data_IF_363954924555
#
_entry.id   IF_363954924555
#
_cell.length_a   1.000
_cell.length_b   1.000
_cell.length_c   1.000
_cell.angle_alpha   90.00
_cell.angle_beta   90.00
_cell.angle_gamma   90.00
#
_symmetry.space_group_name_H-M   'P 1'
#
loop_
_entity.id
_entity.type
_entity.pdbx_description
1 polymer ?
#
# COMPACT_ATOMS: atom_id res chain seq x y z
N UNK A 1 -15.91 -2.76 18.08
CA UNK A 1 -16.28 -3.39 16.49
C UNK A 1 -17.81 -2.98 16.65
N UNK A 2 -17.94 -3.07 14.86
CA UNK A 2 -19.24 -2.61 14.69
C UNK A 2 -20.47 -3.30 14.12
N UNK A 3 -19.98 -4.81 15.19
CA UNK A 3 -20.84 -5.97 14.59
C UNK A 3 -21.65 -6.60 15.50
N UNK A 4 -22.43 -7.16 15.78
CA UNK A 4 -22.92 -8.35 17.07
C UNK A 4 -22.15 -8.93 17.53
N UNK A 5 -22.38 -9.12 18.67
CA UNK A 5 -22.26 -10.03 19.76
C UNK A 5 -21.73 -11.46 19.34
N UNK A 6 -22.85 -11.85 18.30
CA UNK A 6 -22.61 -13.13 17.27
C UNK A 6 -21.14 -13.09 17.07
N UNK A 7 -20.97 -12.10 15.66
CA UNK A 7 -19.49 -11.84 14.95
C UNK A 7 -18.25 -11.92 15.53
N UNK A 8 -18.53 -10.97 16.81
CA UNK A 8 -17.09 -11.14 17.75
C UNK A 8 -16.91 -12.32 18.40
N UNK A 9 -18.18 -13.00 18.72
CA UNK A 9 -17.50 -14.03 19.70
C UNK A 9 -17.31 -15.19 18.38
N UNK A 10 -17.23 -15.16 17.25
CA UNK A 10 -16.62 -16.05 16.05
C UNK A 10 -15.13 -16.07 15.78
N UNK A 11 -15.56 -14.11 15.66
CA UNK A 11 -13.77 -14.20 15.30
C UNK A 11 -13.06 -14.23 16.79
N UNK A 12 -13.08 -13.82 17.99
CA UNK A 12 -12.78 -14.50 18.81
C UNK A 12 -12.29 -15.98 18.82
N UNK A 13 -13.18 -16.98 18.16
CA UNK A 13 -13.27 -18.49 18.38
C UNK A 13 -12.24 -18.33 17.08
N UNK A 14 -12.24 -18.04 16.33
CA UNK A 14 -10.96 -18.10 14.72
C UNK A 14 -9.68 -17.88 15.33
N UNK A 15 -9.99 -16.50 16.43
CA UNK A 15 -8.19 -16.17 17.20
C UNK A 15 -7.79 -17.23 17.87
N UNK A 16 -9.03 -17.78 18.91
CA UNK A 16 -8.60 -18.69 19.87
C UNK A 16 -8.24 -20.27 19.12
N UNK A 17 -7.98 -20.41 18.17
CA UNK A 17 -7.92 -21.54 17.44
C UNK A 17 -6.51 -21.33 16.40
N UNK A 18 -6.59 -19.94 15.97
CA UNK A 18 -5.36 -19.80 15.75
C UNK A 18 -4.17 -20.65 16.80
N UNK A 19 -4.15 -19.51 17.88
CA UNK A 19 -3.44 -19.10 19.17
C UNK A 19 -3.11 -21.05 19.54
N UNK A 20 -3.95 -21.80 19.35
CA UNK A 20 -3.77 -23.65 19.87
C UNK A 20 -3.17 -23.99 18.47
N UNK A 21 -3.25 -23.55 17.50
CA UNK A 21 -2.75 -24.19 16.18
C UNK A 21 -1.10 -23.78 16.50
N UNK A 22 -0.81 -22.62 16.88
CA UNK A 22 0.28 -21.33 16.66
C UNK A 22 1.18 -22.54 17.70
N UNK A 23 0.44 -22.40 19.62
CA UNK A 23 0.70 -23.06 20.02
C UNK A 23 1.47 -24.60 20.08
N UNK A 24 0.83 -25.29 19.39
CA UNK A 24 1.13 -26.61 19.03
C UNK A 24 2.41 -27.33 18.13
N UNK A 25 2.37 -26.08 17.47
CA UNK A 25 3.86 -26.18 16.61
C UNK A 25 4.74 -25.84 16.55
N UNK A 26 4.95 -24.69 16.90
CA UNK A 26 5.60 -23.52 17.71
C UNK A 26 6.44 -23.81 19.08
N UNK A 27 7.56 -23.71 19.40
CA UNK A 27 7.71 -23.92 20.68
C UNK A 27 8.51 -22.61 21.37
N UNK A 28 8.94 -21.91 22.31
CA UNK A 28 9.06 -20.70 23.38
C UNK A 28 10.30 -20.59 22.53
N UNK A 29 11.16 -21.19 21.98
CA UNK A 29 12.19 -20.45 21.70
C UNK A 29 11.93 -20.14 19.63
N UNK A 30 10.24 -20.45 19.11
CA UNK A 30 10.53 -19.92 18.42
C UNK A 30 9.32 -18.16 17.95
N UNK A 31 8.78 -18.86 19.09
CA UNK A 31 7.36 -17.76 19.68
C UNK A 31 7.77 -17.07 20.53
N UNK A 32 8.27 -15.90 20.32
CA UNK A 32 8.46 -14.43 21.30
C UNK A 32 6.55 -14.28 21.61
N UNK A 33 6.34 -13.99 20.51
CA UNK A 33 5.11 -13.33 20.87
C UNK A 33 3.95 -13.94 19.55
N UNK A 34 2.80 -14.24 19.50
CA UNK A 34 1.87 -14.40 18.36
C UNK A 34 0.70 -12.68 18.82
N UNK A 35 0.79 -12.29 17.70
CA UNK A 35 -0.04 -10.64 18.00
C UNK A 35 -1.02 -10.72 16.41
N UNK A 36 -2.28 -10.09 16.73
CA UNK A 36 -3.19 -10.19 15.65
C UNK A 36 -2.94 -8.59 15.72
N UNK A 37 -2.82 -8.18 14.15
CA UNK A 37 -2.53 -6.28 14.42
C UNK A 37 -4.18 -6.09 13.43
N UNK A 38 -4.00 -4.96 12.83
CA UNK A 38 -5.09 -4.07 11.82
C UNK A 38 -5.64 -3.64 12.94
N UNK A 39 -7.39 -3.71 11.86
CA UNK A 39 -8.50 -3.28 12.46
C UNK A 39 -9.24 -4.32 13.68
N UNK A 40 -8.95 -5.20 13.49
CA UNK A 40 -9.18 -5.91 14.48
C UNK A 40 -8.52 -6.51 15.48
N UNK A 41 -7.18 -6.31 15.33
CA UNK A 41 -6.58 -6.15 16.47
C UNK A 41 -6.17 -4.82 17.78
N UNK A 42 -7.02 -3.93 17.45
CA UNK A 42 -7.63 -2.88 17.95
C UNK A 42 -9.18 -2.86 18.02
N UNK A 43 -9.63 -3.96 17.77
CA UNK A 43 -11.02 -3.76 18.06
C UNK A 43 -11.65 -3.13 16.85
N UNK A 44 -11.36 -2.39 15.97
CA UNK A 44 -11.92 -1.79 14.78
C UNK A 44 -12.21 -2.58 13.38
N UNK A 45 -12.30 -3.74 13.59
CA UNK A 45 -12.46 -4.35 12.77
C UNK A 45 -13.99 -4.26 11.85
N UNK A 46 -13.67 -4.25 10.56
CA UNK A 46 -14.94 -3.95 9.60
C UNK A 46 -15.61 -5.63 9.92
N UNK A 47 -17.09 -5.47 9.50
CA UNK A 47 -18.16 -6.46 9.32
C UNK A 47 -18.94 -5.92 7.95
N UNK A 48 -19.37 -7.23 7.46
CA UNK A 48 -20.37 -7.03 5.89
C UNK A 48 -21.10 -7.96 6.41
N UNK A 49 -22.35 -7.84 5.88
CA UNK A 49 -23.33 -8.94 6.32
C UNK A 49 -23.79 -9.48 5.06
N UNK A 50 -23.76 -10.59 4.60
CA UNK A 50 -23.68 -11.83 3.34
C UNK A 50 -25.05 -12.52 3.77
N UNK A 51 -26.13 -12.49 3.25
CA UNK A 51 -27.16 -13.79 3.31
C UNK A 51 -27.53 -13.48 4.75
N UNK A 52 -27.83 -12.47 5.42
CA UNK A 52 -28.39 -11.80 7.16
C UNK A 52 -27.37 -12.50 7.73
N UNK A 53 -26.30 -12.92 7.21
CA UNK A 53 -24.85 -13.24 8.05
C UNK A 53 -23.91 -12.55 8.43
N UNK A 54 -23.15 -11.90 9.53
CA UNK A 54 -21.89 -11.44 9.72
C UNK A 54 -21.09 -11.97 9.99
N UNK A 55 -20.02 -11.11 8.80
CA UNK A 55 -18.72 -11.87 8.41
C UNK A 55 -18.00 -10.94 8.58
N UNK A 56 -16.20 -11.33 9.13
CA UNK A 56 -15.18 -10.26 8.82
C UNK A 56 -15.01 -9.83 7.71
N UNK A 57 -14.73 -8.50 7.49
CA UNK A 57 -14.94 -7.79 6.22
C UNK A 57 -13.54 -7.81 5.53
N UNK A 58 -12.82 -7.41 6.75
CA UNK A 58 -11.13 -7.26 6.30
C UNK A 58 -10.40 -8.75 6.29
N UNK A 59 -9.30 -9.05 6.06
CA UNK A 59 -8.11 -10.05 6.25
C UNK A 59 -7.95 -9.81 8.10
N UNK A 60 -7.74 -11.08 8.38
CA UNK A 60 -6.94 -10.89 9.58
C UNK A 60 -5.47 -11.28 9.58
N UNK A 61 -4.88 -9.90 9.87
CA UNK A 61 -3.22 -9.76 9.86
C UNK A 61 -2.88 -10.38 11.19
N UNK A 62 -2.15 -11.49 11.21
CA UNK A 62 -1.15 -11.54 11.71
C UNK A 62 0.29 -11.85 11.92
N UNK A 63 1.14 -11.67 12.87
CA UNK A 63 2.54 -11.23 13.36
C UNK A 63 3.21 -12.41 14.37
N UNK A 64 4.13 -13.20 13.64
CA UNK A 64 4.96 -13.97 14.79
C UNK A 64 6.48 -13.31 15.08
N UNK A 65 6.42 -12.91 16.11
CA UNK A 65 7.57 -12.33 16.79
C UNK A 65 8.64 -13.87 17.11
N UNK A 66 9.46 -13.74 16.34
CA UNK A 66 10.46 -15.08 16.83
C UNK A 66 11.75 -14.21 17.56
N UNK A 67 12.32 -15.11 18.30
CA UNK A 67 13.69 -15.61 18.89
C UNK A 67 14.49 -15.51 18.27
N UNK A 68 14.04 -15.93 16.90
CA UNK A 68 15.34 -16.30 16.16
C UNK A 68 15.65 -15.89 14.83
N UNK A 69 17.20 -15.66 14.73
CA UNK A 69 17.85 -15.37 14.01
C UNK A 69 17.96 -15.55 12.47
N UNK A 70 18.11 -14.52 11.19
CA UNK A 70 18.54 -15.21 10.47
C UNK A 70 17.19 -15.01 9.18
N UNK A 71 17.84 -14.13 7.75
CA UNK A 71 16.56 -14.86 6.50
C UNK A 71 16.00 -15.52 6.52
N UNK A 72 16.58 -17.07 6.26
CA UNK A 72 16.33 -18.19 5.63
C UNK A 72 15.30 -19.06 6.74
N UNK A 73 15.74 -18.81 7.83
CA UNK A 73 15.27 -19.20 9.38
C UNK A 73 13.62 -18.23 9.14
N UNK A 74 13.61 -17.28 9.39
CA UNK A 74 12.03 -16.04 9.05
C UNK A 74 11.34 -17.05 8.01
N UNK A 75 12.16 -16.81 6.78
CA UNK A 75 11.20 -17.54 5.78
C UNK A 75 10.81 -18.98 5.60
N UNK A 76 11.82 -19.44 6.73
CA UNK A 76 10.88 -21.20 6.94
C UNK A 76 9.59 -20.95 7.71
N UNK A 77 10.23 -20.08 8.54
CA UNK A 77 9.06 -19.95 9.87
C UNK A 77 7.56 -19.22 9.19
N UNK A 78 7.88 -18.40 8.24
CA UNK A 78 6.57 -17.93 7.17
C UNK A 78 5.90 -18.87 6.81
N UNK A 79 6.88 -19.81 5.82
CA UNK A 79 6.05 -20.65 5.60
C UNK A 79 5.05 -21.76 6.16
N UNK A 80 6.38 -22.31 7.64
CA UNK A 80 5.46 -22.99 8.77
C UNK A 80 3.81 -22.35 8.66
N UNK A 81 3.95 -21.01 8.91
CA UNK A 81 3.01 -20.32 9.67
C UNK A 81 1.96 -20.51 8.58
N UNK A 82 2.04 -20.14 7.68
CA UNK A 82 1.08 -20.02 6.87
C UNK A 82 0.58 -21.42 6.35
N UNK A 83 1.56 -22.42 6.80
CA UNK A 83 0.84 -24.06 6.64
C UNK A 83 -0.04 -24.21 7.86
N UNK A 84 0.53 -23.93 8.50
CA UNK A 84 -0.48 -24.30 9.85
C UNK A 84 -2.00 -23.51 10.27
N UNK A 85 -1.74 -22.01 9.70
CA UNK A 85 -3.34 -21.55 9.30
C UNK A 85 -4.11 -21.63 8.43
N UNK A 86 -3.09 -22.45 7.48
CA UNK A 86 -4.35 -22.51 6.20
C UNK A 86 -5.33 -23.35 6.48
N UNK A 87 -5.46 -24.71 7.46
CA UNK A 87 -7.01 -24.80 7.60
C UNK A 87 -7.99 -23.86 8.17
N UNK A 88 -8.05 -22.81 8.72
CA UNK A 88 -8.71 -22.03 9.31
C UNK A 88 -8.91 -21.14 7.52
N UNK A 89 -8.24 -20.93 6.93
CA UNK A 89 -8.30 -20.23 5.55
C UNK A 89 -10.00 -20.60 4.95
N UNK A 90 -9.04 -22.23 4.88
CA UNK A 90 -10.55 -22.99 3.92
C UNK A 90 -11.73 -23.31 4.53
N UNK A 91 -11.72 -22.83 5.74
CA UNK A 91 -13.03 -23.87 6.92
C UNK A 91 -13.40 -22.46 7.16
N UNK A 92 -13.26 -21.85 7.50
CA UNK A 92 -13.49 -20.53 7.88
C UNK A 92 -14.29 -18.98 6.99
N UNK A 93 -13.42 -19.40 5.36
CA UNK A 93 -13.38 -18.49 4.63
C UNK A 93 -12.83 -17.23 4.46
N UNK A 94 -12.03 -17.09 5.65
CA UNK A 94 -11.53 -15.59 6.11
C UNK A 94 -10.03 -15.45 5.63
N UNK A 95 -9.93 -14.39 4.90
CA UNK A 95 -8.15 -14.24 4.47
C UNK A 95 -7.38 -13.80 5.81
N UNK A 96 -6.41 -14.69 5.62
CA UNK A 96 -5.34 -14.52 6.86
C UNK A 96 -4.53 -14.42 6.52
N UNK A 97 -3.83 -12.89 6.76
CA UNK A 97 -2.34 -12.06 6.04
C UNK A 97 -1.44 -12.64 7.19
N UNK A 98 0.01 -13.17 6.96
CA UNK A 98 1.04 -13.63 8.25
C UNK A 98 2.22 -12.28 8.25
N UNK A 99 2.70 -11.65 9.22
CA UNK A 99 4.04 -11.96 9.02
C UNK A 99 5.16 -12.50 9.85
N UNK A 100 6.65 -12.34 9.69
CA UNK A 100 7.44 -13.02 10.77
C UNK A 100 8.44 -12.16 10.84
N UNK A 101 8.55 -11.13 12.14
CA UNK A 101 9.94 -10.88 12.29
C UNK A 101 10.71 -11.01 13.71
N UNK A 102 12.05 -10.89 13.53
CA UNK A 102 12.51 -10.88 15.18
C UNK A 102 12.34 -10.09 15.69
N UNK A 103 12.51 -10.46 17.31
CA UNK A 103 12.79 -9.60 18.36
C UNK A 103 13.69 -8.56 18.09
N UNK A 104 15.14 -8.56 17.98
CA UNK A 104 15.71 -8.18 17.53
C UNK A 104 15.53 -6.92 16.72
N UNK A 105 15.32 -7.08 15.70
CA UNK A 105 15.24 -7.17 13.96
C UNK A 105 13.88 -5.46 14.51
N UNK A 106 12.64 -5.87 15.24
CA UNK A 106 11.54 -5.47 15.86
C UNK A 106 12.37 -4.16 16.36
N UNK A 107 12.98 -4.67 17.37
CA UNK A 107 13.50 -3.09 18.37
C UNK A 107 14.49 -2.35 17.73
N UNK A 108 15.18 -2.63 16.71
CA UNK A 108 15.81 -1.91 16.05
C UNK A 108 15.37 -1.80 14.65
N UNK A 109 14.06 -1.32 14.26
CA UNK A 109 13.94 -1.35 13.14
C UNK A 109 13.35 0.35 12.85
N UNK A 110 13.78 1.39 11.89
CA UNK A 110 13.68 2.33 11.69
C UNK A 110 12.51 2.46 12.02
N UNK A 111 12.26 4.24 12.22
CA UNK A 111 10.71 4.10 12.97
C UNK A 111 9.67 4.35 11.75
N UNK A 112 8.38 3.44 11.38
CA UNK A 112 7.87 3.21 9.55
C UNK A 112 6.43 2.90 10.40
N UNK A 113 5.23 3.84 9.35
CA UNK A 113 3.91 3.42 9.62
C UNK A 113 3.59 1.94 10.92
N UNK A 114 4.11 1.09 9.92
CA UNK A 114 3.65 -0.13 10.29
C UNK A 114 3.70 -0.14 11.86
N UNK A 115 4.85 0.22 12.25
CA UNK A 115 5.24 -0.06 13.55
C UNK A 115 4.63 0.88 14.68
N UNK A 116 4.07 1.97 14.33
CA UNK A 116 3.68 2.65 15.10
C UNK A 116 1.47 1.89 14.96
N UNK A 117 1.43 1.52 13.84
CA UNK A 117 -0.08 0.58 14.23
C UNK A 117 0.41 -0.56 14.65
N UNK A 118 1.25 -1.12 14.68
CA UNK A 118 1.40 -2.65 15.68
C UNK A 118 1.59 -1.37 17.12
N UNK A 119 2.21 -0.81 17.42
CA UNK A 119 2.36 -0.49 19.05
C UNK A 119 0.78 -0.03 20.03
N UNK A 120 0.09 0.62 18.71
CA UNK A 120 -0.76 0.67 19.20
C UNK A 120 -2.32 -0.26 18.94
N UNK A 121 -1.89 -0.94 18.26
CA UNK A 121 -2.78 -1.42 17.08
C UNK A 121 -2.75 -2.89 17.26
N UNK A 122 -2.32 -3.61 18.18
CA UNK A 122 -1.75 -4.95 18.38
C UNK A 122 -3.21 -5.76 19.71
N UNK A 123 -3.19 -6.87 19.43
CA UNK A 123 -3.16 -8.01 20.55
C UNK A 123 -2.46 -8.98 20.69
N UNK A 124 -2.03 -9.45 21.90
CA UNK A 124 -1.41 -10.46 22.03
C UNK A 124 -2.52 -11.08 22.21
N UNK A 125 -2.00 -12.57 21.40
CA UNK A 125 -3.05 -13.83 21.22
C UNK A 125 -2.32 -14.65 21.77
N UNK A 126 -0.73 -14.77 21.58
CA UNK A 126 -0.21 -16.43 22.82
C UNK A 126 1.45 -15.29 22.77
N UNK A 127 2.03 -16.31 23.88
CA UNK A 127 3.18 -15.14 24.02
C UNK A 127 3.50 -14.59 25.44
N UNK A 128 5.01 -13.64 25.23
CA UNK A 128 5.12 -12.22 26.34
C UNK A 128 3.91 -10.97 25.83
N UNK A 129 2.89 -10.91 26.36
CA UNK A 129 1.98 -9.75 26.58
C UNK A 129 3.01 -8.34 26.42
N UNK A 130 4.03 -8.75 27.49
CA UNK A 130 4.69 -6.75 27.95
C UNK A 130 5.52 -6.92 26.92
N UNK A 131 5.69 -7.72 25.99
CA UNK A 131 6.84 -7.42 24.92
C UNK A 131 6.64 -6.38 23.85
N UNK A 132 5.84 -6.12 23.11
CA UNK A 132 5.54 -5.06 22.39
C UNK A 132 5.31 -3.42 22.97
N UNK A 133 4.45 -3.40 24.06
CA UNK A 133 4.87 -2.43 25.64
C UNK A 133 6.06 -2.14 25.73
N UNK A 134 6.92 -3.11 25.89
CA UNK A 134 8.33 -2.97 26.56
C UNK A 134 9.25 -2.27 25.32
N UNK A 135 8.63 -1.84 24.04
CA UNK A 135 9.39 -1.28 23.01
C UNK A 135 9.27 0.19 22.93
N UNK A 136 10.43 0.86 22.51
CA UNK A 136 10.99 2.04 22.71
C UNK A 136 9.23 3.02 21.62
N UNK A 137 8.64 3.82 22.25
CA UNK A 137 7.69 4.48 21.74
C UNK A 137 8.24 5.46 20.68
N UNK A 138 7.45 4.95 19.36
CA UNK A 138 7.71 5.83 17.77
C UNK A 138 6.69 7.11 18.05
N UNK A 139 6.86 8.26 18.17
CA UNK A 139 6.50 9.41 17.75
C UNK A 139 5.85 9.32 16.24
N UNK A 140 4.61 9.75 15.70
CA UNK A 140 4.23 10.05 14.33
C UNK A 140 5.18 10.60 13.76
N UNK A 141 5.51 11.52 14.54
CA UNK A 141 6.93 12.48 13.86
C UNK A 141 7.64 12.26 13.50
N UNK A 142 8.60 11.04 14.07
CA UNK A 142 9.50 10.19 13.73
C UNK A 142 10.10 9.39 12.93
N UNK A 143 8.40 9.48 12.40
CA UNK A 143 8.32 8.41 10.49
C UNK A 143 8.77 8.57 9.64
N UNK A 144 9.84 8.28 8.89
CA UNK A 144 10.03 8.18 8.00
C UNK A 144 9.23 9.06 6.75
N UNK A 145 9.76 9.78 6.43
CA UNK A 145 8.87 10.51 4.82
C UNK A 145 8.84 9.15 3.86
N UNK A 146 9.68 9.07 3.50
CA UNK A 146 9.79 7.85 2.44
C UNK A 146 9.25 6.54 2.78
N UNK A 147 8.66 6.21 3.83
CA UNK A 147 7.91 4.81 4.32
C UNK A 147 6.72 5.86 3.98
N UNK A 148 5.87 6.59 4.56
CA UNK A 148 4.59 7.32 3.71
C UNK A 148 4.57 7.55 2.65
N UNK A 149 6.13 8.08 1.96
CA UNK A 149 5.32 7.95 0.24
C UNK A 149 5.63 7.03 -0.26
N UNK A 150 6.06 5.44 0.12
CA UNK A 150 6.21 4.17 -0.51
C UNK A 150 4.85 3.79 -0.39
N UNK A 151 3.99 3.93 1.14
CA UNK A 151 2.34 3.72 0.97
C UNK A 151 1.81 4.53 0.01
N UNK A 152 1.85 5.46 -0.10
CA UNK A 152 1.05 7.01 -0.98
C UNK A 152 1.07 5.92 -2.23
N UNK A 153 2.48 5.96 -2.74
CA UNK A 153 2.66 5.08 -3.96
C UNK A 153 1.51 3.35 -4.41
N UNK A 154 2.06 2.64 -3.77
CA UNK A 154 0.87 1.68 -3.48
C UNK A 154 -0.38 1.75 -3.10
N UNK A 155 -1.19 2.73 -2.60
CA UNK A 155 -2.46 2.90 -2.58
C UNK A 155 -2.61 3.83 -3.88
N UNK A 156 -1.66 4.87 -4.68
CA UNK A 156 -1.89 5.56 -5.97
C UNK A 156 -2.06 4.72 -7.01
N UNK A 157 -1.26 3.24 -7.31
CA UNK A 157 -1.54 2.34 -7.88
C UNK A 157 -2.33 1.63 -8.24
N UNK A 158 -3.53 1.52 -6.74
CA UNK A 158 -4.45 1.16 -7.08
C UNK A 158 -5.50 1.64 -7.94
N UNK A 159 -5.24 2.91 -8.12
CA UNK A 159 -6.25 3.82 -9.14
C UNK A 159 -5.65 3.70 -10.15
N UNK A 160 -4.54 3.46 -10.88
CA UNK A 160 -4.01 2.96 -12.13
C UNK A 160 -4.62 1.51 -12.35
N UNK A 161 -4.62 0.65 -11.85
CA UNK A 161 -5.13 -0.55 -11.75
C UNK A 161 -6.66 -0.70 -12.60
N UNK A 162 -7.45 0.38 -11.56
CA UNK A 162 -9.06 0.92 -11.59
C UNK A 162 -9.21 1.53 -13.11
N UNK A 163 -8.02 2.29 -13.67
CA UNK A 163 -8.82 2.81 -14.84
C UNK A 163 -8.37 1.63 -15.98
N UNK A 164 -7.15 0.74 -15.74
CA UNK A 164 -6.90 -0.21 -16.90
C UNK A 164 -7.70 -0.99 -16.62
N UNK A 165 -8.61 -1.34 -15.54
CA UNK A 165 -10.07 -2.26 -15.68
C UNK A 165 -11.46 -1.60 -16.24
N UNK A 166 -11.09 -0.10 -15.53
CA UNK A 166 -12.61 0.54 -16.43
C UNK A 166 -12.73 1.50 -17.70
N UNK A 167 -11.03 1.09 -18.52
CA UNK A 167 -11.16 1.29 -19.90
C UNK A 167 -11.63 -0.45 -20.85
N UNK A 168 -11.57 -0.99 -20.12
CA UNK A 168 -12.07 -2.69 -20.75
C UNK A 168 -13.36 -2.42 -20.54
N UNK A 169 -14.23 -2.18 -19.75
CA UNK A 169 -15.50 -1.82 -19.10
C UNK A 169 -15.36 -2.57 -18.02
N UNK A 170 -16.45 -2.50 -17.32
CA UNK A 170 -17.07 -3.14 -15.66
C UNK A 170 -18.02 -4.89 -16.32
N UNK A 171 -16.96 -5.91 -16.73
CA UNK A 171 -17.38 -6.90 -16.83
C UNK A 171 -18.06 -7.99 -15.86
N UNK A 172 -18.10 -7.65 -14.62
CA UNK A 172 -18.85 -8.21 -13.58
C UNK A 172 -18.87 -7.18 -12.43
N UNK A 173 -19.74 -8.12 -11.61
CA UNK A 173 -20.08 -7.58 -10.34
C UNK A 173 -18.79 -7.28 -9.33
N UNK A 174 -17.99 -8.53 -9.77
CA UNK A 174 -16.54 -8.38 -8.93
C UNK A 174 -15.84 -7.52 -9.24
N UNK A 175 -15.62 -7.13 -10.51
CA UNK A 175 -14.63 -6.03 -11.18
C UNK A 175 -15.44 -4.46 -10.26
N UNK A 176 -16.48 -4.30 -10.47
CA UNK A 176 -17.19 -3.24 -9.75
C UNK A 176 -16.55 -3.46 -8.50
N UNK A 177 -16.84 -4.25 -7.63
CA UNK A 177 -16.08 -4.39 -5.55
C UNK A 177 -15.26 -4.25 -6.09
N UNK A 178 -14.00 -4.81 -6.85
CA UNK A 178 -12.49 -4.28 -7.05
C UNK A 178 -12.58 -3.28 -7.18
N UNK A 179 -13.05 -2.35 -8.17
CA UNK A 179 -12.55 -1.01 -8.45
C UNK A 179 -12.88 -0.21 -6.84
N UNK A 180 -14.28 -0.27 -6.47
CA UNK A 180 -14.63 0.40 -4.71
C UNK A 180 -13.58 -0.04 -3.81
N UNK A 181 -13.32 -0.89 -3.68
CA UNK A 181 -12.00 -1.38 -2.54
C UNK A 181 -10.92 -0.74 -2.53
N UNK A 182 -10.36 -0.77 -4.30
CA UNK A 182 -9.49 0.03 -4.60
C UNK A 182 -9.41 1.40 -4.19
N UNK A 183 -10.96 2.02 -4.63
CA UNK A 183 -10.79 3.43 -4.41
C UNK A 183 -11.13 4.18 -2.92
N UNK A 184 -11.00 3.30 -1.93
CA UNK A 184 -12.14 3.72 -0.49
C UNK A 184 -10.34 3.69 -0.13
N UNK A 185 -9.00 1.86 -0.68
CA UNK A 185 -7.81 2.10 -0.06
C UNK A 185 -7.09 3.12 -0.14
N UNK A 186 -7.50 4.03 -2.06
CA UNK A 186 -6.68 4.71 -2.53
C UNK A 186 -6.72 6.25 -1.28
N UNK A 187 -8.35 6.21 -0.77
CA UNK A 187 -8.77 7.56 -0.37
C UNK A 187 -8.20 7.39 0.93
N UNK A 188 -8.00 6.41 1.59
CA UNK A 188 -7.10 6.40 3.01
C UNK A 188 -6.08 6.81 2.74
N UNK A 189 -5.41 5.86 2.05
CA UNK A 189 -3.72 6.32 1.64
C UNK A 189 -3.21 7.81 1.34
N UNK A 190 -4.33 8.74 0.44
CA UNK A 190 -3.66 10.19 0.58
C UNK A 190 -4.45 10.68 1.49
N UNK A 191 -5.41 10.94 2.22
CA UNK A 191 -5.54 11.28 3.39
C UNK A 191 -4.95 10.94 4.71
N UNK A 192 -4.04 9.67 4.48
CA UNK A 192 -3.12 9.44 5.52
C UNK A 192 -1.57 9.99 5.28
N UNK A 193 -1.52 10.34 4.29
CA UNK A 193 -0.65 11.21 3.57
C UNK A 193 -0.44 12.49 3.94
N UNK A 194 -1.49 13.01 4.03
CA UNK A 194 -1.72 14.78 4.08
C UNK A 194 -1.92 14.76 5.61
N UNK A 195 -2.52 13.97 6.29
CA UNK A 195 -2.85 13.96 7.98
C UNK A 195 -0.83 13.61 8.17
N UNK A 196 0.15 13.49 7.73
CA UNK A 196 1.36 12.71 7.98
C UNK A 196 1.86 14.30 7.61
N UNK A 197 2.08 14.71 6.54
CA UNK A 197 2.03 16.03 5.96
C UNK A 197 1.74 17.21 6.84
N UNK A 198 1.25 17.30 8.03
CA UNK A 198 0.54 18.52 8.37
C UNK A 198 0.50 17.96 10.23
N UNK A 199 1.57 17.07 10.09
CA UNK A 199 1.82 16.38 11.72
C UNK A 199 0.46 16.34 12.84
N UNK A 200 -0.65 15.11 12.12
CA UNK A 200 -1.93 15.02 12.34
C UNK A 200 -2.22 13.25 12.02
N UNK A 201 -1.60 12.46 11.39
CA UNK A 201 -0.98 11.44 11.61
C UNK A 201 -1.41 10.72 13.09
N UNK A 202 -2.31 9.78 13.06
CA UNK A 202 -2.52 8.57 14.42
C UNK A 202 -2.58 7.03 13.80
N UNK A 203 -2.38 6.50 14.95
CA UNK A 203 -2.65 5.17 14.37
C UNK A 203 -4.38 4.60 14.73
N UNK A 204 -4.79 5.36 15.06
CA UNK A 204 -6.45 4.70 15.26
C UNK A 204 -7.15 5.26 13.84
N UNK A 205 -8.32 4.44 13.84
CA UNK A 205 -8.86 5.52 12.77
C UNK A 205 -9.91 5.98 12.30
N UNK A 206 -10.15 5.45 13.62
CA UNK A 206 -11.60 6.58 13.81
C UNK A 206 -10.42 8.18 14.97
N UNK A 207 -9.73 8.02 15.36
CA UNK A 207 -8.96 9.94 14.96
C UNK A 207 -8.43 10.01 14.02
N UNK A 208 -8.00 9.16 13.40
CA UNK A 208 -8.11 10.15 12.04
C UNK A 208 -8.74 10.75 11.27
N UNK A 209 -10.42 10.36 11.00
CA UNK A 209 -11.57 10.38 10.60
C UNK A 209 -11.76 11.84 11.08
N UNK A 210 -11.72 11.89 12.88
CA UNK A 210 -11.99 12.70 13.59
C UNK A 210 -10.85 14.20 12.87
N UNK A 211 -9.61 13.54 13.12
CA UNK A 211 -8.72 14.87 12.55
C UNK A 211 -8.70 15.34 11.11
N UNK A 212 -9.58 14.43 10.21
CA UNK A 212 -9.22 14.99 9.07
C UNK A 212 -10.51 15.65 8.52
N UNK A 213 -11.69 15.48 9.45
CA UNK A 213 -12.66 16.23 9.97
C UNK A 213 -12.63 17.59 9.94
N UNK A 214 -11.54 17.70 10.95
CA UNK A 214 -10.91 19.37 11.63
C UNK A 214 -10.20 19.67 10.38
N UNK A 215 -9.39 19.27 9.52
CA UNK A 215 -8.90 19.82 8.37
C UNK A 215 -9.92 20.42 6.81
N UNK A 216 -11.49 19.60 7.25
CA UNK A 216 -12.16 19.95 5.80
C UNK A 216 -12.30 21.71 5.59
N UNK A 217 -12.13 21.87 6.31
CA UNK A 217 -11.79 23.62 6.17
C UNK A 217 -10.75 24.32 4.91
N UNK A 218 -9.70 23.60 4.91
CA UNK A 218 -8.99 23.39 3.95
C UNK A 218 -8.98 22.46 2.90
N UNK A 219 -9.81 21.64 2.88
CA UNK A 219 -9.54 20.22 2.19
C UNK A 219 -11.31 19.49 2.09
N UNK A 220 -12.19 20.20 1.53
CA UNK A 220 -13.78 19.47 2.29
C UNK A 220 -13.82 18.47 1.26
N UNK A 221 -13.80 18.26 0.00
CA UNK A 221 -14.10 17.33 -0.56
C UNK A 221 -13.25 16.15 -0.39
N UNK A 222 -11.86 15.98 -0.03
CA UNK A 222 -10.81 15.14 0.79
C UNK A 222 -12.18 14.62 1.90
N UNK A 223 -12.16 15.52 3.27
CA UNK A 223 -12.56 15.07 4.06
C UNK A 223 -14.01 13.99 4.60
N UNK A 224 -14.83 14.71 3.04
CA UNK A 224 -15.88 13.73 2.91
C UNK A 224 -15.42 12.49 2.57
N UNK A 225 -14.61 12.49 1.20
CA UNK A 225 -14.42 11.13 0.81
C UNK A 225 -13.79 10.29 1.83
N UNK A 226 -12.66 10.92 2.76
CA UNK A 226 -12.47 9.82 3.75
C UNK A 226 -13.31 9.33 5.11
N UNK A 227 -14.42 9.98 5.16
CA UNK A 227 -15.06 9.82 5.70
C UNK A 227 -16.17 8.72 5.32
N UNK A 228 -16.35 8.76 3.99
CA UNK A 228 -17.25 7.67 3.52
C UNK A 228 -16.14 6.32 3.27
N UNK A 229 -14.73 6.62 2.94
CA UNK A 229 -14.01 5.36 3.04
C UNK A 229 -13.66 4.64 4.47
N UNK A 230 -13.47 5.43 5.40
CA UNK A 230 -13.36 4.92 6.59
C UNK A 230 -14.84 4.56 7.37
N UNK A 231 -15.96 4.88 6.87
CA UNK A 231 -17.54 4.18 7.16
C UNK A 231 -17.22 3.07 6.19
N UNK A 232 -16.79 2.79 4.75
CA UNK A 232 -16.55 1.74 4.43
C UNK A 232 -16.30 0.45 4.74
N UNK A 233 -14.85 0.93 5.68
CA UNK A 233 -13.96 -0.03 6.14
C UNK A 233 -14.64 -0.35 7.33
N UNK A 234 -15.30 0.34 8.09
CA UNK A 234 -16.02 -0.64 9.39
C UNK A 234 -17.27 -1.31 8.68
N UNK A 235 -18.09 -0.44 7.96
CA UNK A 235 -19.04 -1.41 6.96
C UNK A 235 -19.55 -1.20 6.10
N UNK A 236 -19.17 -2.46 5.39
CA UNK A 236 -19.00 -1.83 3.50
C UNK A 236 -20.16 -1.84 2.87
N UNK A 237 -20.80 -0.87 2.63
CA UNK A 237 -22.45 -1.04 1.79
C UNK A 237 -22.15 -1.18 0.29
N UNK A 238 -21.92 -2.08 0.06
CA UNK A 238 -21.42 -2.44 -1.48
C UNK A 238 -22.86 -1.90 -2.24
N UNK A 239 -24.19 -2.46 -2.00
CA UNK A 239 -25.36 -2.31 -2.90
C UNK A 239 -25.59 -0.78 -2.95
N UNK A 240 -25.24 0.22 -1.88
CA UNK A 240 -25.45 1.55 -1.99
C UNK A 240 -24.11 2.46 -2.99
N UNK A 241 -23.42 1.30 -3.40
CA UNK A 241 -22.18 2.40 -4.10
C UNK A 241 -22.35 1.41 -5.71
N UNK A 242 -23.42 0.53 -5.78
CA UNK A 242 -23.50 -0.47 -6.98
C UNK A 242 -24.22 -0.34 -7.89
N UNK A 243 -25.53 0.13 -6.99
CA UNK A 243 -26.92 0.43 -7.32
C UNK A 243 -26.81 1.53 -8.43
N UNK A 244 -25.50 2.81 -8.64
CA UNK A 244 -25.43 3.53 -9.52
C UNK A 244 -23.93 2.91 -10.26
N UNK A 245 -24.25 4.14 -11.42
CA UNK A 245 -22.68 3.96 -12.09
C UNK A 245 -21.36 4.50 -11.24
N UNK A 246 -20.62 3.87 -10.98
CA UNK A 246 -19.11 4.06 -10.39
C UNK A 246 -18.54 5.18 -11.10
N UNK A 247 -18.93 5.92 -12.50
CA UNK A 247 -18.38 6.99 -13.05
C UNK A 247 -18.41 8.32 -12.27
N UNK A 248 -19.38 8.42 -11.79
CA UNK A 248 -19.76 9.72 -11.17
C UNK A 248 -18.80 9.44 -9.61
N UNK A 249 -18.60 8.74 -8.90
CA UNK A 249 -17.40 8.15 -7.58
C UNK A 249 -16.38 8.27 -8.24
N UNK A 250 -15.94 7.20 -9.13
CA UNK A 250 -15.10 7.99 -10.04
C UNK A 250 -14.38 9.30 -10.11
N UNK A 251 -15.24 9.92 -11.30
CA UNK A 251 -14.76 11.08 -11.25
C UNK A 251 -14.12 12.43 -10.13
N UNK A 252 -15.35 11.94 -8.59
CA UNK A 252 -15.23 12.70 -7.89
C UNK A 252 -13.94 12.34 -7.13
N UNK A 253 -13.43 11.34 -7.30
CA UNK A 253 -12.40 10.53 -6.20
C UNK A 253 -10.64 11.32 -7.11
N UNK A 254 -11.43 11.14 -8.36
CA UNK A 254 -10.14 11.99 -9.26
C UNK A 254 -9.70 13.54 -9.41
N UNK A 255 -11.29 14.24 -8.95
CA UNK A 255 -11.22 15.58 -8.91
C UNK A 255 -10.39 15.91 -7.58
N UNK A 256 -10.32 15.11 -6.34
CA UNK A 256 -9.92 15.45 -4.85
C UNK A 256 -8.61 15.14 -4.83
N UNK A 257 -8.43 13.46 -5.01
CA UNK A 257 -7.55 12.90 -4.29
C UNK A 257 -5.68 14.17 -5.12
N UNK A 258 -5.91 14.45 -6.30
CA UNK A 258 -4.54 15.21 -7.00
C UNK A 258 -4.02 16.07 -5.88
N UNK A 259 -5.11 16.93 -5.66
CA UNK A 259 -4.39 17.85 -4.15
C UNK A 259 -3.98 17.46 -2.78
N UNK A 260 -4.56 16.23 -2.48
CA UNK A 260 -3.34 15.72 -1.14
C UNK A 260 -2.62 15.21 -1.83
N UNK A 261 -1.85 14.51 -2.92
CA UNK A 261 -1.16 13.96 -3.18
C UNK A 261 0.07 15.03 -3.68
N UNK A 262 -0.62 15.89 -3.81
CA UNK A 262 0.51 17.39 -4.36
C UNK A 262 0.97 17.87 -3.22
N UNK A 263 0.23 18.24 -2.51
CA UNK A 263 0.46 18.44 -0.83
C UNK A 263 1.09 17.80 -0.37
N UNK A 264 1.55 16.52 0.05
CA UNK A 264 2.06 15.67 0.31
C UNK A 264 3.56 15.78 -0.28
N UNK A 265 4.02 15.78 -1.75
CA UNK A 265 4.67 15.75 -2.22
C UNK A 265 5.77 17.21 -2.21
N UNK A 266 4.81 18.17 -2.28
CA UNK A 266 5.68 19.48 -1.51
C UNK A 266 5.93 19.47 -0.37
N UNK A 267 5.68 18.85 0.81
CA UNK A 267 6.15 18.80 2.31
C UNK A 267 6.99 17.83 1.88
N UNK A 268 6.95 16.44 1.38
CA UNK A 268 8.48 15.69 1.32
C UNK A 268 9.34 16.34 0.81
N UNK A 269 9.04 16.88 -0.63
CA UNK A 269 10.62 17.43 -1.59
C UNK A 269 11.17 18.69 -0.60
N UNK A 270 10.45 19.40 0.27
CA UNK A 270 10.25 20.84 0.87
C UNK A 270 10.12 21.58 0.08
N UNK A 271 9.60 21.96 -1.12
CA UNK A 271 9.51 22.48 -2.44
C UNK A 271 7.86 23.07 -2.54
N UNK A 272 7.63 24.12 -2.07
CA UNK A 272 6.30 24.64 -2.37
C UNK A 272 6.03 24.78 -3.49
N UNK A 273 6.90 24.93 -4.81
CA UNK A 273 6.78 24.70 -6.13
C UNK A 273 6.66 23.25 -7.02
N UNK A 274 6.33 22.20 -6.55
CA UNK A 274 6.45 21.14 -7.03
C UNK A 274 4.74 20.91 -7.43
N UNK A 275 4.70 20.63 -8.43
CA UNK A 275 3.55 20.20 -9.14
C UNK A 275 3.85 19.21 -9.91
N UNK A 276 2.91 18.48 -10.63
CA UNK A 276 2.54 16.95 -11.41
C UNK A 276 3.31 17.39 -12.61
N UNK A 277 3.66 18.61 -13.04
CA UNK A 277 4.12 18.40 -13.95
C UNK A 277 6.20 18.96 -14.08
N UNK A 278 6.23 19.37 -12.64
CA UNK A 278 7.49 19.49 -12.75
C UNK A 278 8.10 18.16 -11.75
N UNK A 279 6.95 16.80 -11.53
CA UNK A 279 7.53 16.37 -10.38
C UNK A 279 8.40 15.15 -10.64
N UNK A 280 8.30 14.33 -11.78
CA UNK A 280 9.60 13.62 -11.96
C UNK A 280 10.68 14.01 -12.60
N UNK A 281 10.93 15.03 -13.05
CA UNK A 281 12.43 16.01 -13.08
C UNK A 281 13.05 16.57 -11.91
N UNK A 282 12.05 16.84 -11.30
CA UNK A 282 13.10 17.25 -9.80
C UNK A 282 13.08 15.98 -8.65
N UNK A 283 12.45 15.13 -8.69
CA UNK A 283 12.54 13.75 -8.09
C UNK A 283 14.13 13.52 -8.94
N UNK A 284 14.51 13.31 -10.11
CA UNK A 284 15.06 12.49 -10.64
C UNK A 284 16.83 14.02 -10.57
N UNK A 285 16.49 15.12 -10.41
CA UNK A 285 17.33 16.02 -10.33
C UNK A 285 17.79 15.94 -8.92
N UNK A 286 16.80 15.82 -7.65
CA UNK A 286 16.83 16.04 -6.21
C UNK A 286 18.41 14.89 -5.88
N UNK A 287 17.62 13.57 -6.90
CA UNK A 287 18.34 12.34 -6.81
C UNK A 287 20.19 12.51 -7.52
N UNK A 288 19.98 12.95 -8.56
CA UNK A 288 21.22 13.63 -9.13
C UNK A 288 22.24 14.30 -8.63
N UNK A 289 21.63 14.95 -7.54
CA UNK A 289 22.57 15.68 -6.72
C UNK A 289 22.66 15.07 -5.34
N UNK A 290 22.02 14.05 -4.85
CA UNK A 290 22.35 13.41 -3.17
C UNK A 290 23.45 12.04 -3.97
N UNK A 291 23.05 11.86 -5.20
CA UNK A 291 24.00 10.64 -5.41
C UNK A 291 25.70 11.37 -5.24
N UNK A 292 25.85 12.50 -5.86
CA UNK A 292 27.06 13.10 -5.09
C UNK A 292 27.74 12.76 -3.83
N UNK A 293 27.12 11.95 -3.33
CA UNK A 293 27.67 11.60 -1.89
C UNK A 293 27.96 10.24 -2.12
N UNK A 294 29.25 9.32 -2.04
CA UNK A 294 29.60 8.19 -2.19
C UNK A 294 29.21 6.98 -1.27
N UNK A 295 28.80 6.42 -1.96
CA UNK A 295 29.74 4.86 -0.82
C UNK A 295 28.58 3.64 -0.84
N UNK A 296 27.03 3.57 -1.52
CA UNK A 296 26.13 2.81 -1.38
C UNK A 296 25.38 2.51 -2.65
N UNK A 297 26.24 2.84 -3.82
CA UNK A 297 25.97 2.32 -5.12
C UNK A 297 26.74 0.82 -5.41
N UNK A 298 27.07 0.48 -5.01
CA UNK A 298 28.01 -0.45 -6.20
C UNK A 298 27.21 -1.92 -6.25
N UNK A 299 26.23 -2.39 -5.40
CA UNK A 299 25.54 -3.89 -5.82
C UNK A 299 24.22 -3.20 -6.30
N UNK A 300 23.83 -1.91 -6.63
CA UNK A 300 22.55 -1.77 -7.40
C UNK A 300 23.20 -1.60 -8.55
N UNK A 301 23.74 -0.75 -9.39
CA UNK A 301 24.46 -0.62 -10.56
C UNK A 301 24.68 -1.54 -11.21
N UNK A 302 25.13 -2.73 -11.49
CA UNK A 302 24.57 -4.31 -11.95
C UNK A 302 23.31 -4.72 -12.85
N UNK A 303 22.46 -4.53 -11.81
CA UNK A 303 21.35 -4.82 -12.04
C UNK A 303 20.53 -3.63 -12.93
N UNK A 304 20.97 -2.49 -12.78
CA UNK A 304 20.10 -1.08 -13.61
C UNK A 304 20.62 -1.07 -15.09
N UNK A 305 22.14 -1.22 -14.59
CA UNK A 305 22.87 -1.37 -16.29
C UNK A 305 22.23 -2.70 -17.35
N UNK A 306 21.66 -3.55 -16.86
CA UNK A 306 21.14 -4.57 -17.71
C UNK A 306 19.58 -4.26 -18.23
N UNK A 307 19.20 -3.04 -17.27
CA UNK A 307 17.56 -3.17 -17.59
C UNK A 307 17.51 -2.22 -18.84
N UNK A 308 18.57 -1.12 -18.26
CA UNK A 308 18.21 0.04 -19.76
C UNK A 308 19.32 0.78 -20.59
N UNK A 309 19.04 0.65 -21.99
CA UNK A 309 19.62 0.74 -23.05
C UNK A 309 20.75 2.38 -22.95
N UNK A 310 21.70 2.14 -23.79
CA UNK A 310 23.03 2.91 -23.78
C UNK A 310 22.75 4.56 -24.08
N UNK A 311 20.96 4.60 -24.20
CA UNK A 311 20.84 6.51 -25.00
C UNK A 311 19.51 5.81 -24.68
N UNK A 312 18.55 6.91 -23.83
CA UNK A 312 17.47 6.95 -23.45
C UNK A 312 16.89 8.59 -24.09
N UNK A 313 18.03 9.41 -25.05
CA UNK A 313 17.14 10.74 -25.30
C UNK A 313 17.16 11.65 -24.63
N UNK A 314 17.01 11.26 -23.38
CA UNK A 314 17.06 12.18 -21.85
C UNK A 314 18.39 13.11 -22.01
N UNK A 315 18.31 13.88 -21.19
CA UNK A 315 19.12 15.53 -20.72
C UNK A 315 20.47 14.25 -19.93
N UNK A 316 21.81 14.37 -19.97
CA UNK A 316 23.02 13.70 -19.92
C UNK A 316 23.16 13.41 -18.06
N UNK A 317 22.35 14.41 -16.99
CA UNK A 317 22.55 14.34 -15.82
C UNK A 317 20.95 13.32 -15.32
N UNK A 318 19.98 13.42 -15.98
CA UNK A 318 18.89 12.87 -15.97
C UNK A 318 19.54 11.24 -16.14
N UNK A 319 19.72 10.92 -17.19
CA UNK A 319 20.09 9.71 -18.16
C UNK A 319 21.26 8.77 -17.01
N UNK A 320 21.96 9.79 -16.47
CA UNK A 320 23.30 8.78 -15.44
C UNK A 320 22.06 8.61 -14.35
N UNK A 321 21.39 9.01 -13.93
CA UNK A 321 20.63 9.11 -12.33
C UNK A 321 19.56 8.08 -12.87
N UNK A 322 18.69 8.18 -13.82
CA UNK A 322 18.32 6.59 -14.19
C UNK A 322 18.65 5.41 -14.32
N UNK A 323 19.44 5.35 -14.84
CA UNK A 323 20.68 4.38 -14.35
C UNK A 323 21.12 3.83 -13.72
N UNK A 324 21.35 4.64 -12.83
CA UNK A 324 21.93 3.81 -11.13
C UNK A 324 20.55 3.83 -10.14
N UNK A 325 19.24 4.32 -10.75
CA UNK A 325 17.68 4.54 -9.87
C UNK A 325 17.34 2.95 -9.74
N UNK A 326 16.87 2.67 -8.41
CA UNK A 326 16.09 1.68 -8.45
C UNK A 326 14.54 1.82 -9.18
N UNK A 327 14.21 0.47 -10.04
CA UNK A 327 12.79 0.72 -10.86
C UNK A 327 11.80 0.83 -10.16
N UNK A 328 11.99 1.25 -8.90
CA UNK A 328 10.58 1.07 -8.05
C UNK A 328 10.89 2.94 -7.49
N UNK A 329 11.82 3.38 -7.78
CA UNK A 329 12.09 4.85 -7.35
C UNK A 329 11.57 5.48 -8.82
N UNK A 330 11.87 4.84 -10.26
CA UNK A 330 11.22 5.45 -11.27
C UNK A 330 9.68 5.71 -11.80
N UNK A 331 9.12 4.51 -11.27
CA UNK A 331 7.91 4.10 -10.56
C UNK A 331 7.53 5.13 -10.08
N UNK A 332 7.49 5.65 -8.94
CA UNK A 332 6.89 6.66 -7.74
C UNK A 332 7.07 7.90 -8.93
N UNK A 333 8.40 8.44 -9.47
CA UNK A 333 8.37 9.41 -9.77
C UNK A 333 7.64 9.60 -11.21
N UNK A 334 7.09 8.59 -12.04
CA UNK A 334 6.51 8.78 -13.17
C UNK A 334 5.01 9.26 -12.77
N UNK A 335 4.41 8.02 -11.66
CA UNK A 335 3.13 7.88 -11.25
C UNK A 335 2.05 8.75 -11.45
N UNK A 336 2.08 10.44 -10.79
CA UNK A 336 1.31 11.08 -11.56
C UNK A 336 1.04 11.48 -12.26
N UNK A 337 1.54 11.42 -13.16
CA UNK A 337 1.94 11.53 -15.09
C UNK A 337 0.78 10.44 -15.18
N UNK A 338 1.44 8.99 -15.01
CA UNK A 338 0.11 7.60 -15.44
C UNK A 338 -0.90 7.84 -14.69
N UNK A 339 -0.88 8.32 -13.71
CA UNK A 339 -2.48 8.41 -12.95
C UNK A 339 -3.71 9.57 -13.02
N UNK A 340 -2.81 10.77 -12.96
CA UNK A 340 -3.83 11.87 -13.45
C UNK A 340 -3.71 12.98 -14.75
N UNK A 341 -2.57 11.85 -15.90
CA UNK A 341 -2.44 12.25 -17.26
C UNK A 341 -1.12 13.32 -17.52
N UNK A 342 -1.17 13.37 -18.78
CA UNK A 342 0.58 14.01 -18.43
C UNK A 342 -0.46 15.71 -18.90
N UNK A 343 0.53 16.49 -18.00
CA UNK A 343 0.42 17.86 -18.24
C UNK A 343 1.05 18.83 -19.03
N UNK A 344 1.81 17.93 -20.17
CA UNK A 344 2.43 18.45 -21.74
C UNK A 344 3.16 17.75 -22.08
N UNK A 345 3.10 17.32 -23.49
CA UNK A 345 4.36 16.58 -24.10
C UNK A 345 5.28 16.35 -23.92
N UNK A 346 6.43 16.97 -22.88
CA UNK A 346 8.02 16.70 -22.17
C UNK A 346 7.24 15.71 -20.97
N UNK A 347 6.27 16.23 -19.86
CA UNK A 347 6.15 14.94 -19.49
C UNK A 347 5.60 13.81 -19.98
N UNK A 348 4.85 13.37 -21.04
CA UNK A 348 4.33 12.61 -21.65
C UNK A 348 5.50 11.55 -22.37
N UNK A 349 6.78 12.42 -22.70
CA UNK A 349 7.94 11.81 -23.45
C UNK A 349 8.64 11.37 -22.33
N UNK A 350 8.69 11.98 -21.21
CA UNK A 350 9.55 11.69 -19.93
C UNK A 350 9.12 10.17 -19.55
N UNK A 351 7.51 10.08 -18.87
CA UNK A 351 6.97 8.96 -18.79
C UNK A 351 7.54 8.06 -19.54
N UNK A 352 7.20 7.93 -21.18
CA UNK A 352 7.57 7.03 -22.21
C UNK A 352 8.60 6.80 -22.20
N UNK A 353 9.32 7.71 -22.13
CA UNK A 353 11.37 7.37 -21.91
C UNK A 353 11.40 6.17 -21.10
N UNK A 354 11.33 6.96 -19.64
CA UNK A 354 11.52 5.91 -18.50
C UNK A 354 10.84 4.66 -18.95
N UNK A 355 9.26 4.80 -18.94
CA UNK A 355 8.65 3.28 -18.92
C UNK A 355 8.81 2.38 -19.90
N UNK A 356 9.49 2.77 -21.33
CA UNK A 356 9.89 2.10 -22.56
C UNK A 356 8.03 1.88 -22.92
N UNK A 357 6.77 3.01 -22.62
CA UNK A 357 6.10 2.65 -23.26
C UNK A 357 5.68 2.79 -24.80
N UNK A 358 4.80 2.09 -25.45
CA UNK A 358 4.64 2.03 -26.90
C UNK A 358 4.77 3.74 -26.81
N UNK A 359 3.72 3.62 -26.81
CA UNK A 359 3.37 5.63 -27.15
C UNK A 359 3.17 6.24 -26.06
N UNK A 360 2.72 7.65 -26.40
CA UNK A 360 2.95 8.90 -24.93
C UNK A 360 0.86 8.59 -24.53
N UNK A 361 0.57 7.76 -25.27
CA UNK A 361 -1.42 7.68 -24.66
C UNK A 361 -0.95 7.24 -23.52
N UNK A 362 -2.37 7.60 -23.42
CA UNK A 362 -2.58 7.35 -21.13
C UNK A 362 -2.39 6.17 -21.24
N UNK A 363 -3.03 5.21 -22.19
CA UNK A 363 -3.38 4.25 -22.42
C UNK A 363 -1.92 3.14 -22.31
N UNK A 364 -0.96 3.68 -23.61
CA UNK A 364 0.02 2.88 -23.23
C UNK A 364 1.31 3.21 -22.23
N UNK A 365 1.26 4.12 -21.46
CA UNK A 365 1.79 4.81 -20.51
C UNK A 365 1.45 3.75 -19.37
N UNK A 366 -0.09 3.68 -19.10
CA UNK A 366 -0.63 2.79 -18.00
C UNK A 366 -0.20 1.24 -18.13
N UNK A 367 -0.38 1.03 -19.32
CA UNK A 367 0.13 -0.51 -19.58
C UNK A 367 1.65 -1.11 -19.18
N UNK A 368 2.55 0.43 -20.00
CA UNK A 368 3.93 0.01 -19.14
C UNK A 368 3.99 0.05 -17.78
N UNK A 369 3.32 1.18 -17.11
CA UNK A 369 3.65 1.33 -15.52
C UNK A 369 2.98 -0.10 -15.01
N UNK A 370 2.01 -0.48 -15.57
CA UNK A 370 1.70 -1.81 -14.12
C UNK A 370 2.04 -2.75 -14.86
N UNK A 371 3.03 -3.30 -15.96
CA UNK A 371 4.18 -4.11 -16.17
C UNK A 371 5.11 -3.96 -15.40
N UNK A 372 5.76 -2.86 -15.26
CA UNK A 372 7.14 -2.74 -14.29
C UNK A 372 6.66 -2.82 -12.84
N UNK A 373 5.38 -2.40 -12.55
CA UNK A 373 4.19 -2.47 -11.02
C UNK A 373 4.32 -3.99 -10.94
N UNK A 374 4.36 -5.19 -12.02
CA UNK A 374 4.26 -6.13 -11.37
C UNK A 374 5.47 -6.84 -11.22
N UNK A 375 6.77 -6.26 -12.02
CA UNK A 375 8.10 -7.05 -11.85
C UNK A 375 8.49 -6.30 -10.39
N UNK A 376 8.47 -4.84 -10.33
CA UNK A 376 9.74 -4.33 -9.08
C UNK A 376 8.72 -3.88 -8.12
N UNK A 377 6.99 -3.73 -8.29
CA UNK A 377 6.36 -2.97 -7.09
C UNK A 377 5.78 -3.85 -6.40
N UNK A 378 4.47 -4.45 -6.85
CA UNK A 378 3.79 -5.82 -5.90
C UNK A 378 4.35 -6.97 -6.68
N UNK A 379 5.00 -7.95 -6.17
CA UNK A 379 5.12 -9.12 -6.61
C UNK A 379 3.99 -10.14 -6.72
N UNK A 380 2.34 -9.61 -6.05
CA UNK A 380 1.65 -10.59 -6.21
C UNK A 380 0.46 -9.77 -6.96
N UNK A 381 0.93 -8.79 -7.81
CA UNK A 381 0.13 -8.26 -8.89
C UNK A 381 -0.08 -9.00 -10.18
N UNK A 382 0.79 -9.67 -10.47
CA UNK A 382 0.56 -10.94 -11.49
C UNK A 382 -0.39 -11.44 -11.08
N UNK A 383 -0.79 -12.28 -10.21
CA UNK A 383 -2.08 -13.01 -9.42
C UNK A 383 -3.58 -12.22 -9.73
N UNK A 384 -3.54 -10.85 -9.38
CA UNK A 384 -4.23 -9.98 -9.44
C UNK A 384 -4.58 -9.48 -10.65
N UNK A 385 -3.53 -9.25 -11.82
CA UNK A 385 -3.76 -8.55 -12.95
C UNK A 385 -4.80 -10.14 -13.87
N UNK A 386 -4.40 -11.33 -13.64
CA UNK A 386 -5.26 -12.27 -14.30
C UNK A 386 -6.07 -12.89 -13.87
N UNK A 387 -6.72 -12.57 -12.35
CA UNK A 387 -8.10 -12.08 -11.66
C UNK A 387 -9.25 -11.24 -12.65
N UNK A 388 -8.19 -9.86 -12.75
CA UNK A 388 -8.96 -9.06 -13.52
C UNK A 388 -8.97 -9.05 -15.37
N UNK A 389 -8.04 -9.95 -15.73
CA UNK A 389 -7.97 -10.59 -17.30
C UNK A 389 -7.42 -9.28 -17.42
N UNK A 390 -6.24 -9.06 -17.54
CA UNK A 390 -5.59 -7.52 -17.69
C UNK A 390 -4.76 -9.08 -18.35
N UNK A 391 -4.16 -8.43 -19.43
CA UNK A 391 -2.74 -9.04 -20.19
C UNK A 391 -1.48 -8.07 -19.94
N UNK A 392 -1.02 -8.19 -19.39
CA UNK A 392 0.39 -7.70 -18.81
C UNK A 392 1.85 -8.63 -20.40
N UNK A 393 1.49 -8.44 -21.29
CA UNK A 393 1.98 -8.89 -22.41
C UNK A 393 3.71 -7.61 -22.51
N UNK A 394 4.25 -8.45 -22.30
CA UNK A 394 5.95 -7.73 -23.04
C UNK A 394 5.66 -7.33 -24.30
N UNK A 395 5.62 -6.32 -24.47
CA UNK A 395 6.12 -5.98 -26.11
C UNK A 395 7.50 -6.54 -26.47
N UNK A 396 7.65 -7.21 -26.88
CA UNK A 396 8.84 -8.01 -27.32
C UNK A 396 9.32 -6.65 -28.38
N UNK A 397 10.39 -5.96 -27.98
CA UNK A 397 11.14 -5.14 -28.36
C UNK A 397 12.05 -6.10 -29.43
N UNK A 398 11.18 -5.62 -31.11
CA UNK A 398 11.77 -5.95 -32.06
C UNK A 398 13.57 -5.25 -31.83
N UNK A 399 14.70 -5.95 -31.51
CA UNK A 399 15.86 -5.49 -31.07
C UNK A 399 16.80 -5.06 -32.82
#
# INVERSE_FOLDING_TARGET
MRGSSRVERHIGMVVARAAGLVAKHFNHNECRAFVLLGGYGRGEGGVVCENGEERPHNNLDFLLITTALGALYKTSLKRRLDDVLAPIVREEGIGIDTGVISDIELRHSPPRVIWIDLRWGHRTILGDASFIPSLRPIAASAVEVDDVHNLLVNRASLLVINDAVLERGITSKQNAEFILKHMMKAIIGHGDALLFARGRYHASYAEKQRRMRELSANAPGLAQLYDEAAEFRFEPQYARHLEHDLQPFVGRVRSVLPQAHLAFERFRSGDPHCTFRNHAERILFAEARSAASFIAASKQLVRSWMTYPRRMGLPSPIEAVVRRSHPRKLLAAVLPTVLYGPTDDNDARLAQSLLRAKGESSSDLRNAYLMHWARYGDPNFHTTAKRLGLSLEMARQSS
#
